data_IF_287021002174
#
_entry.id   IF_287021002174
#
_cell.length_a   1.000
_cell.length_b   1.000
_cell.length_c   1.000
_cell.angle_alpha   90.00
_cell.angle_beta   90.00
_cell.angle_gamma   90.00
#
_symmetry.space_group_name_H-M   'P 1'
#
loop_
_entity.id
_entity.type
_entity.pdbx_description
1 polymer ?
#
# COMPACT_ATOMS: atom_id res chain seq x y z
N UNK A 1 -25.60 -20.26 19.64
CA UNK A 1 -25.42 -19.49 18.68
C UNK A 1 -26.61 -18.48 17.80
N UNK A 2 -26.25 -17.41 17.78
CA UNK A 2 -27.30 -16.31 18.06
C UNK A 2 -28.10 -16.62 16.19
N UNK A 3 -28.99 -16.68 15.44
CA UNK A 3 -29.06 -16.32 14.55
C UNK A 3 -28.50 -15.01 13.66
N UNK A 4 -28.08 -14.28 13.86
CA UNK A 4 -27.56 -13.41 13.63
C UNK A 4 -26.03 -14.05 13.39
N UNK A 5 -25.73 -14.78 13.83
CA UNK A 5 -23.56 -15.50 13.87
C UNK A 5 -23.97 -16.75 13.12
N UNK A 6 -25.00 -17.21 13.27
CA UNK A 6 -25.34 -18.18 11.75
C UNK A 6 -25.11 -17.54 9.93
N UNK A 7 -25.81 -16.44 10.08
CA UNK A 7 -26.33 -15.96 8.88
C UNK A 7 -24.88 -15.33 8.42
N UNK A 8 -23.67 -14.48 9.31
CA UNK A 8 -22.23 -13.77 9.14
C UNK A 8 -21.86 -15.18 8.54
N UNK A 9 -21.58 -16.05 9.24
CA UNK A 9 -21.20 -17.50 9.04
C UNK A 9 -21.27 -18.13 7.50
N UNK A 10 -22.51 -18.35 7.46
CA UNK A 10 -22.97 -18.76 5.76
C UNK A 10 -22.53 -17.23 4.80
N UNK A 11 -22.63 -16.27 5.03
CA UNK A 11 -22.48 -15.20 4.14
C UNK A 11 -20.91 -15.57 4.27
N UNK A 12 -19.57 -15.67 5.03
CA UNK A 12 -18.68 -15.50 4.92
C UNK A 12 -18.26 -16.78 4.10
N UNK A 13 -19.25 -18.42 4.10
CA UNK A 13 -18.40 -19.28 3.55
C UNK A 13 -19.38 -19.27 1.89
N UNK A 14 -20.05 -18.01 1.73
CA UNK A 14 -20.65 -18.02 0.17
C UNK A 14 -19.28 -17.86 -0.91
N UNK A 15 -19.98 -18.52 -1.92
CA UNK A 15 -19.22 -18.64 -3.43
C UNK A 15 -18.82 -17.18 -3.81
N UNK A 16 -19.26 -16.01 -3.42
CA UNK A 16 -19.23 -14.37 -3.48
C UNK A 16 -17.96 -14.54 -2.63
N UNK A 17 -18.33 -14.62 -1.76
CA UNK A 17 -17.41 -14.14 -0.53
C UNK A 17 -16.33 -14.65 -0.87
N UNK A 18 -15.81 -16.41 -1.32
CA UNK A 18 -14.61 -16.94 -1.49
C UNK A 18 -14.21 -16.41 -2.67
N UNK A 19 -14.85 -16.06 -3.43
CA UNK A 19 -14.88 -15.35 -5.06
C UNK A 19 -13.59 -14.09 -4.82
N UNK A 20 -14.26 -13.00 -3.62
CA UNK A 20 -13.70 -11.88 -3.35
C UNK A 20 -12.30 -11.93 -2.90
N UNK A 21 -12.49 -13.11 -1.89
CA UNK A 21 -11.37 -13.58 -1.02
C UNK A 21 -9.94 -13.62 -1.86
N UNK A 22 -10.52 -15.01 -2.60
CA UNK A 22 -9.29 -15.21 -3.52
C UNK A 22 -8.82 -13.57 -4.24
N UNK A 23 -9.59 -13.03 -5.06
CA UNK A 23 -9.11 -12.04 -5.87
C UNK A 23 -8.33 -10.90 -4.93
N UNK A 24 -8.62 -10.71 -3.80
CA UNK A 24 -7.61 -10.18 -2.76
C UNK A 24 -6.65 -10.42 -2.44
N UNK A 25 -6.52 -12.20 -1.85
CA UNK A 25 -5.32 -12.75 -1.88
C UNK A 25 -4.19 -13.03 -3.18
N UNK A 26 -5.00 -13.17 -4.29
CA UNK A 26 -4.15 -12.87 -5.64
C UNK A 26 -3.82 -11.41 -5.74
N UNK A 27 -4.21 -10.48 -5.34
CA UNK A 27 -3.88 -9.28 -5.35
C UNK A 27 -2.57 -8.59 -3.97
N UNK A 28 -2.87 -9.43 -3.25
CA UNK A 28 -1.73 -9.41 -2.04
C UNK A 28 -0.29 -9.85 -2.83
N UNK A 29 -0.73 -10.79 -3.28
CA UNK A 29 0.32 -11.86 -3.98
C UNK A 29 1.33 -10.89 -4.87
N UNK A 30 0.63 -10.36 -5.99
CA UNK A 30 1.05 -9.61 -6.51
C UNK A 30 2.07 -8.25 -5.95
N UNK A 31 1.31 -7.67 -5.02
CA UNK A 31 1.85 -6.33 -4.18
C UNK A 31 2.96 -7.03 -3.86
N UNK A 32 2.83 -8.05 -2.90
CA UNK A 32 4.26 -8.67 -2.48
C UNK A 32 5.21 -9.55 -3.63
N UNK A 33 5.26 -9.90 -4.54
CA UNK A 33 5.99 -9.77 -5.66
C UNK A 33 6.80 -8.56 -6.25
N UNK A 34 6.29 -7.88 -6.54
CA UNK A 34 6.62 -6.37 -7.15
C UNK A 34 7.44 -5.70 -6.15
N UNK A 35 6.83 -5.41 -4.82
CA UNK A 35 7.50 -4.35 -3.60
C UNK A 35 8.73 -4.51 -3.27
N UNK A 36 9.35 -5.80 -3.32
CA UNK A 36 10.50 -5.93 -3.15
C UNK A 36 12.03 -5.22 -4.05
N UNK A 37 11.35 -5.78 -5.64
CA UNK A 37 11.55 -5.49 -6.75
C UNK A 37 11.91 -3.68 -6.83
N UNK A 38 10.62 -3.13 -6.84
CA UNK A 38 10.71 -1.78 -6.69
C UNK A 38 11.62 -1.02 -5.89
N UNK A 39 11.26 -1.33 -4.79
CA UNK A 39 12.37 -0.33 -3.41
C UNK A 39 13.24 -1.04 -3.51
N UNK A 40 13.68 -2.14 -3.97
CA UNK A 40 15.21 -1.92 -4.27
C UNK A 40 15.81 -1.00 -5.11
N UNK A 41 15.10 -0.94 -6.32
CA UNK A 41 15.63 -0.18 -7.47
C UNK A 41 15.84 1.38 -6.76
N UNK A 42 14.38 1.82 -6.58
CA UNK A 42 14.41 3.27 -5.80
C UNK A 42 15.32 3.34 -4.52
N UNK A 43 15.52 2.43 -3.68
CA UNK A 43 16.53 3.36 -2.98
C UNK A 43 17.91 2.93 -3.52
N UNK A 44 18.47 2.04 -4.34
CA UNK A 44 19.86 1.97 -4.96
C UNK A 44 20.01 3.69 -5.65
N UNK A 45 18.51 4.22 -6.15
CA UNK A 45 18.68 4.95 -7.43
C UNK A 45 19.36 6.29 -6.57
N UNK A 46 18.69 6.17 -5.24
CA UNK A 46 18.49 7.62 -4.43
C UNK A 46 20.04 7.41 -3.72
N UNK A 47 20.71 6.15 -3.01
CA UNK A 47 21.74 6.37 -2.70
C UNK A 47 22.94 6.24 -3.92
N UNK A 48 22.73 5.82 -4.96
CA UNK A 48 24.01 6.15 -6.17
C UNK A 48 23.86 7.95 -6.30
N UNK A 49 22.64 8.70 -6.61
CA UNK A 49 22.63 10.19 -6.72
C UNK A 49 23.10 10.86 -6.34
N UNK A 50 22.43 9.93 -4.61
CA UNK A 50 22.84 11.36 -3.52
C UNK A 50 21.93 13.05 -3.47
N UNK A 51 20.83 12.75 -3.96
CA UNK A 51 20.20 14.24 -4.47
C UNK A 51 19.71 14.97 -2.79
N UNK A 52 20.13 16.25 -2.83
CA UNK A 52 19.86 17.00 -2.01
C UNK A 52 18.71 17.97 -1.97
N UNK A 53 18.23 17.91 -0.47
CA UNK A 53 17.34 19.05 -0.15
C UNK A 53 17.97 20.43 0.42
N UNK A 54 18.19 21.31 -1.05
CA UNK A 54 18.49 22.18 0.08
C UNK A 54 17.81 23.51 0.85
N UNK A 55 16.43 22.96 1.14
CA UNK A 55 15.30 23.48 1.66
C UNK A 55 15.17 24.12 3.34
N UNK A 56 16.61 23.47 4.03
CA UNK A 56 16.46 23.85 5.58
C UNK A 56 17.13 25.21 5.19
N UNK A 57 15.89 26.39 5.33
CA UNK A 57 15.83 27.53 5.45
C UNK A 57 16.86 27.98 6.62
N UNK A 58 17.61 28.37 7.06
CA UNK A 58 18.34 29.10 7.85
C UNK A 58 17.45 29.90 9.38
N UNK A 59 17.74 29.10 10.32
CA UNK A 59 16.81 29.52 11.72
C UNK A 59 18.46 29.80 12.55
N UNK A 60 18.07 31.32 13.02
CA UNK A 60 18.88 31.52 14.11
C UNK A 60 18.46 30.97 15.54
N UNK A 61 19.25 30.70 16.12
CA UNK A 61 19.23 30.02 17.04
C UNK A 61 18.96 30.98 18.30
N UNK A 62 18.24 30.59 19.21
CA UNK A 62 18.17 31.93 20.36
C UNK A 62 19.22 32.34 20.79
N UNK A 63 20.22 32.34 20.13
CA UNK A 63 21.16 33.18 20.49
C UNK A 63 22.27 33.97 19.52
N UNK A 64 20.83 34.02 18.35
CA UNK A 64 21.49 34.82 17.27
C UNK A 64 22.78 34.32 16.33
N UNK A 65 22.77 32.74 16.71
CA UNK A 65 24.01 31.93 15.96
C UNK A 65 22.89 31.64 14.62
N UNK A 66 23.49 31.84 13.18
CA UNK A 66 23.24 31.51 11.80
C UNK A 66 23.67 29.57 12.05
N UNK A 67 22.70 28.83 12.00
CA UNK A 67 22.77 27.06 11.76
C UNK A 67 23.20 27.34 10.48
N UNK A 68 24.55 26.66 10.25
CA UNK A 68 24.77 26.25 8.72
C UNK A 68 23.52 25.48 8.38
N UNK A 69 23.57 25.33 6.77
CA UNK A 69 22.77 24.14 5.97
C UNK A 69 22.96 22.77 6.72
N UNK A 70 22.24 22.11 7.00
CA UNK A 70 22.50 20.69 7.20
C UNK A 70 21.78 19.81 5.85
N UNK A 71 23.10 20.01 4.83
CA UNK A 71 22.57 18.88 3.45
C UNK A 71 21.56 18.14 3.61
N UNK A 72 20.64 17.40 3.42
CA UNK A 72 19.70 16.66 3.93
C UNK A 72 20.01 15.71 2.48
N UNK A 73 20.53 14.69 2.30
CA UNK A 73 20.73 13.72 1.49
C UNK A 73 19.48 12.87 1.62
N UNK A 74 18.58 13.08 0.53
CA UNK A 74 17.51 12.12 0.47
C UNK A 74 17.57 10.32 0.01
N UNK A 75 17.31 9.28 1.04
CA UNK A 75 17.72 8.33 0.59
C UNK A 75 16.47 7.19 0.49
N UNK A 76 15.39 7.51 1.22
CA UNK A 76 14.27 7.08 1.26
C UNK A 76 13.02 7.08 0.25
N UNK A 77 12.33 6.47 -0.33
CA UNK A 77 11.37 6.55 -1.39
C UNK A 77 9.95 7.41 -1.01
N UNK A 78 10.27 6.92 0.26
CA UNK A 78 8.91 8.04 1.09
C UNK A 78 9.69 9.63 0.96
N UNK A 79 10.49 10.19 0.68
CA UNK A 79 11.40 11.27 1.10
C UNK A 79 11.26 11.77 -0.46
N UNK A 80 10.78 11.24 -1.75
CA UNK A 80 10.97 11.68 -3.13
C UNK A 80 10.28 12.86 -3.50
N UNK A 81 8.85 13.20 -2.39
CA UNK A 81 8.49 14.19 -2.40
C UNK A 81 9.02 15.98 -1.69
N UNK A 82 10.26 15.70 -1.23
CA UNK A 82 11.51 16.71 -0.85
C UNK A 82 12.73 16.89 -2.15
N UNK A 83 12.74 16.20 -3.19
CA UNK A 83 13.62 16.10 -4.22
C UNK A 83 13.24 17.72 -4.89
N UNK A 84 13.89 18.41 -5.28
CA UNK A 84 13.88 19.66 -6.32
C UNK A 84 13.02 18.81 -8.04
N UNK A 85 12.82 19.44 -8.41
CA UNK A 85 12.30 18.90 -9.77
C UNK A 85 12.59 18.44 -10.81
N UNK A 86 14.01 19.00 -10.75
CA UNK A 86 15.01 18.35 -12.25
C UNK A 86 15.50 16.99 -11.48
N UNK A 87 15.95 16.84 -10.00
CA UNK A 87 16.31 15.70 -9.46
C UNK A 87 14.61 14.43 -9.59
N UNK A 88 13.74 15.41 -9.59
CA UNK A 88 12.65 14.42 -9.46
C UNK A 88 12.70 13.59 -10.73
N UNK A 89 12.60 14.64 -11.72
CA UNK A 89 12.51 14.21 -13.15
C UNK A 89 13.44 12.89 -13.44
N UNK A 90 14.45 13.29 -12.95
CA UNK A 90 15.57 12.51 -13.57
C UNK A 90 15.41 10.83 -12.86
N UNK A 91 14.79 10.86 -11.23
CA UNK A 91 14.43 10.14 -10.58
C UNK A 91 13.38 9.04 -11.30
N UNK A 92 12.66 9.66 -11.73
CA UNK A 92 11.30 9.15 -12.36
C UNK A 92 11.91 8.52 -13.19
N UNK A 93 13.29 9.14 -14.32
CA UNK A 93 13.68 8.56 -16.02
C UNK A 93 14.25 7.18 -15.31
N UNK A 94 14.86 7.65 -14.42
CA UNK A 94 16.13 6.38 -13.92
C UNK A 94 15.14 5.16 -13.10
N UNK A 95 13.85 5.15 -12.57
CA UNK A 95 13.18 3.94 -12.15
C UNK A 95 12.31 3.47 -13.50
N UNK A 96 11.91 4.63 -14.04
CA UNK A 96 11.27 3.86 -15.47
C UNK A 96 12.55 2.78 -16.20
N UNK A 97 13.72 3.22 -16.22
CA UNK A 97 14.64 2.59 -16.78
C UNK A 97 14.96 0.71 -16.28
N UNK A 98 14.64 0.83 -14.83
CA UNK A 98 14.99 -0.41 -13.81
C UNK A 98 13.76 -1.04 -14.22
N UNK A 99 12.11 -0.24 -13.77
CA UNK A 99 11.20 -0.90 -14.34
C UNK A 99 11.16 -1.83 -15.66
N UNK A 100 11.78 -1.13 -16.65
CA UNK A 100 12.19 -1.83 -17.98
C UNK A 100 12.48 -3.15 -17.55
N UNK A 101 13.91 -3.05 -17.13
CA UNK A 101 15.01 -3.89 -16.84
C UNK A 101 14.24 -5.06 -15.90
N UNK A 102 13.28 -5.10 -14.73
CA UNK A 102 12.95 -5.79 -13.94
C UNK A 102 11.79 -6.73 -14.98
N UNK A 103 11.20 -6.16 -16.08
CA UNK A 103 10.23 -7.01 -16.97
C UNK A 103 8.90 -6.41 -16.48
N UNK A 104 8.14 -5.39 -16.11
CA UNK A 104 7.13 -4.67 -15.89
C UNK A 104 6.60 -4.01 -16.79
N UNK A 105 5.38 -4.14 -17.24
CA UNK A 105 4.94 -3.12 -17.84
C UNK A 105 4.95 -1.97 -17.98
N UNK A 106 4.81 -1.30 -18.14
CA UNK A 106 4.12 0.15 -17.64
C UNK A 106 3.97 0.67 -18.89
N UNK A 107 2.99 1.79 -18.77
CA UNK A 107 2.67 2.44 -20.09
C UNK A 107 3.57 3.88 -20.15
N UNK A 108 4.07 4.64 -19.75
CA UNK A 108 5.21 5.69 -19.55
C UNK A 108 5.91 5.94 -18.02
N UNK A 109 6.83 6.96 -18.11
CA UNK A 109 8.13 6.81 -17.00
C UNK A 109 7.13 7.59 -15.89
N UNK A 110 6.02 8.35 -16.10
CA UNK A 110 4.78 7.92 -14.34
C UNK A 110 4.58 7.41 -13.50
N UNK A 111 4.16 6.17 -14.56
CA UNK A 111 4.00 5.24 -14.00
C UNK A 111 4.78 4.19 -12.75
N UNK A 112 4.42 3.78 -11.72
CA UNK A 112 4.88 3.39 -10.32
C UNK A 112 3.88 1.83 -10.52
N UNK A 113 4.81 0.50 -11.21
CA UNK A 113 4.04 -0.59 -11.24
C UNK A 113 3.02 -1.12 -9.76
N UNK A 114 4.37 -0.44 -8.66
CA UNK A 114 3.89 -0.86 -7.02
C UNK A 114 2.80 0.09 -6.77
N UNK A 115 2.55 0.82 -7.21
CA UNK A 115 1.58 2.11 -6.76
C UNK A 115 0.04 1.27 -7.80
N UNK A 116 0.29 0.82 -9.18
CA UNK A 116 -0.62 0.70 -9.60
C UNK A 116 -1.22 -0.92 -8.96
N UNK A 117 -0.65 -1.90 -8.43
CA UNK A 117 -0.54 -2.91 -7.88
C UNK A 117 -1.20 -2.87 -6.62
N UNK A 118 -0.67 -1.73 -5.69
CA UNK A 118 -1.40 -1.41 -4.42
C UNK A 118 -2.69 -0.60 -4.24
N UNK A 119 -2.98 0.06 -5.30
CA UNK A 119 -4.35 0.30 -6.05
C UNK A 119 -5.52 -1.05 -5.99
N UNK A 120 -4.73 -1.90 -6.54
CA UNK A 120 -5.78 -2.42 -7.16
C UNK A 120 -5.90 -3.44 -6.12
N UNK A 121 -5.01 -3.47 -5.07
CA UNK A 121 -5.18 -4.43 -3.96
C UNK A 121 -6.00 -3.98 -2.87
N UNK A 122 -6.24 -2.46 -3.20
CA UNK A 122 -7.11 -1.84 -1.82
C UNK A 122 -8.30 -1.82 -2.66
N UNK A 123 -8.56 -1.77 -3.82
CA UNK A 123 -10.03 -2.34 -4.61
C UNK A 123 -10.18 -3.27 -4.54
N UNK A 124 -9.29 -4.52 -4.65
CA UNK A 124 -10.03 -6.04 -4.06
C UNK A 124 -10.57 -5.96 -2.31
N UNK A 125 -9.50 -5.14 -1.78
CA UNK A 125 -9.74 -5.01 -0.30
C UNK A 125 -11.31 -4.30 0.18
N UNK A 126 -11.56 -3.39 -0.42
CA UNK A 126 -12.79 -2.67 -0.19
C UNK A 126 -13.88 -3.23 -0.47
N UNK A 127 -14.21 -4.17 -2.03
CA UNK A 127 -14.59 -5.02 -2.48
C UNK A 127 -14.99 -5.81 -1.50
N UNK A 128 -14.16 -6.73 -0.95
CA UNK A 128 -14.21 -7.68 0.26
C UNK A 128 -14.70 -7.77 1.17
N UNK A 129 -14.50 -6.79 1.73
CA UNK A 129 -15.00 -5.98 2.87
C UNK A 129 -16.61 -5.34 2.92
N UNK A 130 -16.56 -4.48 2.03
CA UNK A 130 -18.22 -3.72 1.75
C UNK A 130 -18.82 -4.78 1.70
N UNK A 131 -18.50 -5.98 0.72
CA UNK A 131 -19.48 -7.34 1.22
C UNK A 131 -19.92 -7.86 2.09
N UNK A 132 -19.04 -7.87 3.08
CA UNK A 132 -19.15 -8.79 4.41
C UNK A 132 -19.75 -7.62 5.52
N UNK A 133 -19.50 -6.37 5.32
CA UNK A 133 -20.25 -5.29 6.36
C UNK A 133 -21.95 -5.54 6.01
N UNK A 134 -21.99 -5.81 4.75
CA UNK A 134 -23.92 -6.01 4.49
C UNK A 134 -24.08 -6.91 5.53
N UNK A 135 -23.57 -8.35 5.25
CA UNK A 135 -24.27 -9.48 6.29
C UNK A 135 -23.78 -9.20 7.57
N UNK A 136 -23.20 -7.99 8.15
CA UNK A 136 -23.02 -8.31 9.65
C UNK A 136 -24.50 -6.75 10.11
N UNK A 137 -25.36 -7.51 11.03
CA UNK A 137 -26.40 -6.25 11.02
C UNK A 137 -25.98 -4.97 11.75
N UNK A 138 -25.25 -5.04 12.53
CA UNK A 138 -24.59 -4.04 13.36
C UNK A 138 -23.74 -2.94 12.66
N UNK A 139 -23.36 -3.56 11.29
CA UNK A 139 -22.22 -3.07 10.56
C UNK A 139 -22.89 -2.74 8.97
N UNK A 140 -24.21 -2.55 8.77
CA UNK A 140 -24.46 -2.36 7.51
C UNK A 140 -24.35 -0.58 6.95
N UNK A 141 -24.28 0.15 8.29
CA UNK A 141 -24.31 1.56 7.83
C UNK A 141 -22.71 2.08 8.46
N UNK A 142 -21.88 1.13 8.20
CA UNK A 142 -20.30 1.70 8.35
C UNK A 142 -19.85 1.22 6.99
N UNK A 143 -19.16 2.52 6.10
CA UNK A 143 -18.54 2.46 4.88
C UNK A 143 -17.50 1.65 5.60
N UNK A 144 -16.71 1.67 4.07
CA UNK A 144 -15.15 0.48 4.17
C UNK A 144 -14.12 1.50 4.85
N UNK A 145 -14.07 3.04 4.40
CA UNK A 145 -13.20 3.80 4.81
C UNK A 145 -13.23 3.83 6.82
N UNK A 146 -14.78 4.29 6.95
CA UNK A 146 -14.86 4.18 8.48
C UNK A 146 -14.69 3.42 9.23
N UNK A 147 -14.51 1.71 8.60
CA UNK A 147 -14.24 0.47 9.53
C UNK A 147 -12.59 0.09 9.22
N UNK A 148 -12.02 0.59 7.69
CA UNK A 148 -10.37 0.80 8.04
C UNK A 148 -10.14 2.01 9.00
N UNK A 149 -10.34 2.85 8.91
CA UNK A 149 -9.94 4.24 10.09
C UNK A 149 -9.96 4.20 11.10
N UNK A 150 -11.28 3.68 11.71
CA UNK A 150 -11.72 3.97 13.15
C UNK A 150 -10.45 3.20 14.09
N UNK A 151 -10.02 2.13 13.99
CA UNK A 151 -9.30 1.01 14.55
C UNK A 151 -8.70 0.38 13.58
N UNK A 152 -7.30 0.82 13.07
CA UNK A 152 -6.48 0.00 11.62
C UNK A 152 -6.10 -1.15 12.35
N UNK A 153 -5.57 -1.09 13.84
CA UNK A 153 -5.08 -2.60 14.35
C UNK A 153 -6.55 -3.69 14.38
N UNK A 154 -7.58 -3.56 14.82
CA UNK A 154 -8.43 -4.46 15.16
C UNK A 154 -8.95 -4.35 13.26
N UNK A 155 -9.51 -3.46 12.47
CA UNK A 155 -9.56 -3.50 11.42
C UNK A 155 -8.68 -5.02 10.54
N UNK A 156 -6.67 -5.11 10.84
CA UNK A 156 -6.37 -6.07 9.85
C UNK A 156 -6.49 -7.29 10.91
N UNK A 157 -6.62 -7.43 12.59
CA UNK A 157 -6.52 -8.62 12.80
C UNK A 157 -7.77 -9.22 12.22
N UNK A 158 -8.81 -8.66 11.94
CA UNK A 158 -10.09 -9.31 11.45
C UNK A 158 -9.91 -10.12 10.07
N UNK A 159 -9.38 -8.32 9.08
CA UNK A 159 -9.53 -9.17 7.83
C UNK A 159 -8.44 -10.47 7.90
N UNK A 160 -7.72 -10.40 8.48
CA UNK A 160 -6.76 -11.65 8.49
C UNK A 160 -7.44 -12.51 8.57
N UNK A 161 -8.14 -12.53 10.08
CA UNK A 161 -8.35 -14.26 10.34
C UNK A 161 -9.58 -14.36 9.56
N UNK A 162 -10.17 -13.71 9.00
CA UNK A 162 -11.61 -13.87 7.89
C UNK A 162 -11.04 -14.62 6.23
N UNK A 163 -9.58 -14.14 6.20
CA UNK A 163 -8.67 -14.80 5.19
C UNK A 163 -8.09 -16.21 5.42
N UNK A 164 -7.63 -16.47 6.86
CA UNK A 164 -7.28 -17.26 7.05
C UNK A 164 -8.21 -18.64 6.99
N UNK A 165 -9.31 -18.10 7.53
CA UNK A 165 -10.81 -18.88 7.73
C UNK A 165 -11.32 -19.95 6.13
N UNK A 166 -11.03 -18.59 5.46
CA UNK A 166 -11.36 -19.07 3.77
C UNK A 166 -10.21 -19.80 3.24
N UNK A 167 -8.56 -19.50 3.55
CA UNK A 167 -7.85 -20.51 2.86
C UNK A 167 -8.02 -21.78 3.73
N UNK A 168 -7.99 -21.84 4.86
CA UNK A 168 -8.12 -23.63 5.50
C UNK A 168 -9.46 -24.06 4.53
N UNK A 169 -10.74 -23.25 4.68
CA UNK A 169 -11.46 -24.21 3.58
C UNK A 169 -11.28 -23.92 2.06
N UNK A 170 -10.48 -23.75 2.15
CA UNK A 170 -10.03 -23.98 0.39
C UNK A 170 -9.23 -25.14 0.09
N UNK A 171 -8.20 -25.16 1.26
CA UNK A 171 -7.43 -26.09 1.29
C UNK A 171 -8.13 -27.66 1.66
N UNK A 172 -9.13 -27.27 2.40
CA UNK A 172 -9.98 -29.13 2.48
C UNK A 172 -11.55 -29.07 1.76
N UNK A 173 -10.76 -28.61 0.05
CA UNK A 173 -11.40 -29.11 -0.70
C UNK A 173 -11.12 -29.51 -1.64
#
# INVERSE_FOLDING_TARGET
MEVQEIAVLIALYSDESIRRAKILLEKRAEVARIKPIVREYQTRILAENRWINELEKPFIDVHGNEEKYKERIIRSPEETHWLADDDFNEYLRLCYQECIKAGFHVEDSEHCPLMDAEYCELQAEKDFVTFWLKHIPEAQNITFEKFKFTDPDRYRDILDRALVIIQEYLENK
#
